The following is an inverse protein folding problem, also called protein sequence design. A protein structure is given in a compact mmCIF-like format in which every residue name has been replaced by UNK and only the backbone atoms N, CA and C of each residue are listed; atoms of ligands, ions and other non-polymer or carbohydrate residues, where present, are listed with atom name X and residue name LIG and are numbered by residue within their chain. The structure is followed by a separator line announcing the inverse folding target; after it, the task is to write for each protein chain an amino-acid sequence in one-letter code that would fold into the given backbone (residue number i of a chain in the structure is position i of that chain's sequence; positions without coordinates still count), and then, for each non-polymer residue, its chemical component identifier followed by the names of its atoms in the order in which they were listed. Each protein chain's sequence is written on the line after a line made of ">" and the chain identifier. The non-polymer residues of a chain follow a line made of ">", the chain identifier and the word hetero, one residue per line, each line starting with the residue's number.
data_IF_624091527981
#
_entry.id   IF_624091527981
#
_cell.length_a   1.000
_cell.length_b   1.000
_cell.length_c   1.000
_cell.angle_alpha   90.00
_cell.angle_beta   90.00
_cell.angle_gamma   90.00
#
_symmetry.space_group_name_H-M   'P 1'
#
loop_
_entity.id
_entity.type
_entity.pdbx_description
1 polymer ?
#
# COMPACT_ATOMS: atom_id res chain seq x y z
N UNK A 1 -19.90 7.28 11.90
CA UNK A 1 -19.45 8.80 12.52
C UNK A 1 -18.58 9.71 11.61
N UNK A 2 -17.24 8.69 11.30
CA UNK A 2 -16.21 9.57 10.08
C UNK A 2 -16.80 10.23 9.23
N UNK A 3 -17.40 9.44 8.35
CA UNK A 3 -18.31 9.50 7.13
C UNK A 3 -18.95 10.74 6.78
N UNK A 4 -19.13 11.04 8.30
CA UNK A 4 -20.57 12.02 7.93
C UNK A 4 -19.87 13.23 7.80
N UNK A 5 -18.78 13.74 8.90
CA UNK A 5 -17.65 14.80 9.19
C UNK A 5 -17.33 15.00 7.84
N UNK A 6 -16.76 13.88 7.11
CA UNK A 6 -16.13 14.32 5.73
C UNK A 6 -17.05 14.59 4.71
N UNK A 7 -18.66 14.09 4.53
CA UNK A 7 -19.48 14.69 3.86
C UNK A 7 -20.09 15.95 3.69
N UNK A 8 -20.02 16.91 5.01
CA UNK A 8 -20.16 18.13 5.55
C UNK A 8 -18.59 18.91 5.07
N UNK A 9 -17.72 18.57 5.58
CA UNK A 9 -16.40 19.27 5.19
C UNK A 9 -16.12 19.15 3.40
N UNK A 10 -16.83 18.58 2.58
CA UNK A 10 -16.72 18.10 1.43
C UNK A 10 -17.63 19.33 1.01
N UNK A 11 -18.78 19.07 1.57
CA UNK A 11 -19.94 20.02 1.20
C UNK A 11 -19.96 22.16 1.27
N UNK A 12 -18.35 22.00 1.69
CA UNK A 12 -18.03 23.38 1.51
C UNK A 12 -16.91 23.68 0.49
N UNK A 13 -16.54 22.56 -0.06
CA UNK A 13 -15.66 22.60 -0.99
C UNK A 13 -16.10 23.42 -2.79
N UNK A 14 -15.10 24.13 -3.77
CA UNK A 14 -15.83 24.44 -4.96
C UNK A 14 -15.86 22.96 -5.68
N UNK A 15 -17.13 23.63 -6.42
CA UNK A 15 -16.96 21.73 -7.56
C UNK A 15 -15.76 21.34 -8.32
N UNK A 16 -15.13 22.65 -8.66
CA UNK A 16 -13.10 22.43 -8.93
C UNK A 16 -12.61 21.51 -8.03
N UNK A 17 -12.59 21.81 -6.77
CA UNK A 17 -12.09 20.44 -6.25
C UNK A 17 -12.24 19.27 -6.02
N UNK A 18 -14.04 18.73 -6.47
CA UNK A 18 -14.35 17.15 -6.63
C UNK A 18 -14.20 17.10 -8.54
N UNK A 19 -13.59 18.15 -9.55
CA UNK A 19 -13.57 17.67 -10.63
C UNK A 19 -12.80 16.26 -10.96
N UNK A 20 -12.68 15.88 -11.88
CA UNK A 20 -11.86 14.37 -12.20
C UNK A 20 -10.59 14.89 -12.41
N UNK A 21 -9.25 14.58 -11.53
CA UNK A 21 -8.20 15.69 -11.45
C UNK A 21 -8.04 16.17 -10.81
N UNK A 22 -9.01 16.95 -9.85
CA UNK A 22 -8.63 18.00 -9.43
C UNK A 22 -8.39 17.66 -7.57
N UNK A 23 -8.18 18.39 -6.58
CA UNK A 23 -7.52 18.91 -5.44
C UNK A 23 -7.92 17.18 -4.61
N UNK A 24 -9.49 16.72 -4.72
CA UNK A 24 -9.71 15.84 -4.00
C UNK A 24 -8.83 14.49 -4.68
N UNK A 25 -8.74 14.11 -6.00
CA UNK A 25 -8.18 12.86 -6.51
C UNK A 25 -6.75 12.59 -6.09
N UNK A 26 -6.63 14.23 -6.22
CA UNK A 26 -5.03 14.06 -5.57
C UNK A 26 -4.77 13.75 -3.91
N UNK A 27 -5.70 14.36 -3.51
CA UNK A 27 -5.63 14.25 -2.18
C UNK A 27 -5.66 12.58 -1.83
N UNK A 28 -6.27 11.83 -2.60
CA UNK A 28 -6.85 10.17 -2.72
C UNK A 28 -5.79 9.54 -2.53
N UNK A 29 -4.62 10.01 -3.73
CA UNK A 29 -3.71 9.30 -3.84
C UNK A 29 -2.50 9.93 -3.13
N UNK A 30 -2.37 11.16 -2.53
CA UNK A 30 -1.44 11.39 -1.34
C UNK A 30 -1.71 10.51 -0.09
N UNK A 31 -2.72 10.36 0.39
CA UNK A 31 -3.19 9.64 1.49
C UNK A 31 -3.45 7.50 1.12
N UNK A 32 -3.48 7.21 -0.03
CA UNK A 32 -3.18 5.81 -0.75
C UNK A 32 -2.06 5.42 -0.53
N UNK A 33 -0.82 6.18 -0.89
CA UNK A 33 0.67 5.58 -1.21
C UNK A 33 1.01 5.52 0.51
N UNK A 34 0.78 6.32 1.76
CA UNK A 34 1.11 5.64 2.92
C UNK A 34 0.96 4.44 3.62
N UNK A 35 -1.28 4.36 3.07
CA UNK A 35 -1.77 3.19 3.33
C UNK A 35 -1.35 2.15 2.47
N UNK A 36 -0.92 2.13 1.74
CA UNK A 36 -0.66 0.75 0.49
C UNK A 36 0.61 0.22 1.75
N UNK A 37 1.19 0.95 2.10
CA UNK A 37 2.71 1.08 2.56
C UNK A 37 2.62 0.13 3.83
N UNK A 38 1.84 0.49 4.84
CA UNK A 38 1.44 0.21 6.00
C UNK A 38 0.48 -1.44 5.86
N UNK A 39 -0.44 -1.41 5.01
CA UNK A 39 -0.63 -2.75 4.82
C UNK A 39 0.07 -3.51 4.32
N UNK A 40 0.84 -3.59 3.69
CA UNK A 40 1.93 -4.53 3.29
C UNK A 40 3.25 -4.65 4.25
N UNK A 41 3.19 -3.58 4.96
CA UNK A 41 3.87 -4.32 6.08
C UNK A 41 3.41 -5.08 7.38
N UNK A 42 1.93 -4.65 7.45
CA UNK A 42 0.72 -5.02 8.43
C UNK A 42 0.92 -6.51 7.65
N UNK A 43 0.52 -6.91 6.41
CA UNK A 43 0.49 -8.52 5.83
C UNK A 43 1.28 -9.40 6.05
N UNK A 44 3.06 -8.72 5.94
CA UNK A 44 3.89 -8.77 5.69
C UNK A 44 4.55 -9.75 7.30
N UNK A 45 4.01 -9.18 8.22
CA UNK A 45 4.07 -9.67 9.62
C UNK A 45 3.06 -10.98 9.74
N UNK A 46 2.01 -10.55 9.67
CA UNK A 46 0.51 -11.51 9.20
C UNK A 46 1.16 -13.07 8.82
N UNK A 47 1.94 -12.97 7.83
CA UNK A 47 2.55 -13.90 6.75
C UNK A 47 3.89 -15.21 7.86
N UNK A 48 4.57 -13.74 8.20
CA UNK A 48 5.15 -14.43 9.11
C UNK A 48 4.63 -15.32 10.41
N UNK A 49 3.84 -14.49 11.14
CA UNK A 49 2.99 -15.24 12.63
C UNK A 49 2.50 -16.55 11.69
N UNK A 50 1.61 -16.40 10.52
CA UNK A 50 1.20 -17.56 10.07
C UNK A 50 1.86 -18.72 9.92
N UNK A 51 2.86 -18.85 9.20
CA UNK A 51 3.62 -19.99 8.70
C UNK A 51 4.86 -19.75 9.73
N UNK A 52 5.20 -19.32 11.11
CA UNK A 52 6.20 -19.53 11.85
C UNK A 52 7.58 -19.51 11.46
N UNK A 53 8.04 -18.39 10.65
CA UNK A 53 8.52 -17.92 9.74
C UNK A 53 10.04 -17.43 10.82
N UNK A 54 10.80 -18.67 11.31
CA UNK A 54 11.86 -18.23 12.00
C UNK A 54 13.12 -18.81 11.09
N UNK A 55 14.28 -17.64 11.84
CA UNK A 55 15.40 -17.82 11.02
C UNK A 55 16.38 -18.86 11.22
N UNK A 56 15.91 -19.52 11.91
CA UNK A 56 16.39 -20.90 12.28
C UNK A 56 15.81 -22.43 11.33
N UNK A 57 16.51 -22.06 10.28
CA UNK A 57 15.75 -23.77 9.42
C UNK A 57 16.49 -24.53 10.22
N UNK A 58 15.51 -25.23 11.30
CA UNK A 58 15.87 -27.01 11.61
C UNK A 58 15.55 -27.74 10.60
N UNK A 59 16.57 -29.11 10.81
CA UNK A 59 16.14 -30.47 9.89
C UNK A 59 15.68 -30.90 10.09
N UNK A 60 14.11 -30.73 11.18
CA UNK A 60 12.69 -31.32 10.70
C UNK A 60 11.97 -30.59 9.83
N UNK A 61 12.23 -29.10 9.42
CA UNK A 61 11.00 -28.55 8.83
C UNK A 61 11.84 -28.61 7.44
N UNK A 62 13.05 -29.30 6.72
CA UNK A 62 13.21 -29.75 5.35
C UNK A 62 12.66 -31.38 5.75
N UNK A 63 12.51 -31.74 6.32
CA UNK A 63 12.66 -33.45 6.57
C UNK A 63 10.70 -33.83 6.09
N UNK A 64 9.92 -32.91 5.94
CA UNK A 64 8.64 -32.59 5.46
C UNK A 64 8.22 -31.79 4.43
N UNK A 65 8.23 -32.51 3.92
CA UNK A 65 7.71 -31.80 2.37
C UNK A 65 6.75 -30.43 2.19
N UNK A 66 5.82 -30.67 3.37
CA UNK A 66 4.73 -29.98 3.22
C UNK A 66 5.20 -28.48 3.67
N UNK A 67 5.90 -28.95 4.76
CA UNK A 67 6.51 -27.49 5.39
C UNK A 67 7.68 -26.78 4.74
N UNK A 68 8.35 -27.78 4.55
CA UNK A 68 9.46 -26.62 3.35
C UNK A 68 8.68 -25.72 2.18
N UNK A 69 7.67 -26.21 1.57
CA UNK A 69 6.66 -26.00 0.71
C UNK A 69 6.15 -24.33 0.67
N UNK A 70 5.46 -24.23 2.18
CA UNK A 70 4.58 -23.70 3.08
C UNK A 70 5.82 -22.42 3.06
N UNK A 71 6.91 -22.86 3.76
CA UNK A 71 8.08 -21.77 4.36
C UNK A 71 8.58 -21.24 3.21
N UNK A 72 8.85 -22.25 1.73
CA UNK A 72 9.41 -21.41 0.40
C UNK A 72 8.07 -20.42 -0.04
N UNK A 73 6.68 -21.01 -0.15
CA UNK A 73 5.75 -19.85 -0.30
C UNK A 73 5.62 -18.27 0.55
N UNK A 74 5.75 -18.67 1.73
CA UNK A 74 5.62 -17.59 2.25
C UNK A 74 6.82 -16.55 2.67
N UNK A 75 7.93 -17.42 2.20
CA UNK A 75 8.98 -16.22 1.95
C UNK A 75 8.96 -15.16 0.69
N UNK A 76 8.44 -16.10 -0.19
CA UNK A 76 8.26 -15.36 -1.55
C UNK A 76 7.26 -14.57 -1.49
N UNK A 77 5.97 -14.57 -0.69
CA UNK A 77 5.36 -13.95 -0.75
C UNK A 77 5.73 -12.47 0.11
N UNK A 78 6.60 -12.74 1.52
CA UNK A 78 7.21 -11.76 2.09
C UNK A 78 8.04 -10.80 1.10
N UNK A 79 8.81 -11.53 0.42
CA UNK A 79 9.67 -11.15 -0.85
C UNK A 79 9.07 -9.80 -1.82
N UNK A 80 7.99 -10.17 -2.43
CA UNK A 80 6.79 -9.76 -3.20
C UNK A 80 6.17 -8.60 -2.26
N UNK A 81 5.80 -8.56 -1.18
CA UNK A 81 5.41 -7.67 -0.14
C UNK A 81 6.58 -6.95 -0.07
N UNK A 82 7.72 -6.68 0.10
CA UNK A 82 9.02 -6.31 0.31
C UNK A 82 9.10 -5.31 -0.80
N UNK A 83 9.37 -6.05 -1.80
CA UNK A 83 9.21 -4.90 -3.19
C UNK A 83 8.49 -4.01 -3.48
N UNK A 84 7.20 -4.50 -3.05
CA UNK A 84 5.67 -3.60 -3.41
C UNK A 84 6.27 -2.63 -2.39
N UNK A 85 6.10 -2.32 -1.39
CA UNK A 85 7.11 -1.69 -0.51
C UNK A 85 7.90 -0.69 -0.41
N UNK A 86 9.52 -1.32 -1.33
CA UNK A 86 10.08 -0.63 -1.98
C UNK A 86 9.76 0.47 -3.14
N UNK A 87 8.81 -0.06 -4.10
CA UNK A 87 8.07 0.94 -5.35
C UNK A 87 7.48 1.98 -4.52
N UNK A 88 6.08 1.41 -3.40
CA UNK A 88 5.35 2.40 -3.29
C UNK A 88 6.19 3.45 -1.85
N UNK A 89 7.60 3.53 -1.56
CA UNK A 89 8.39 4.32 -1.10
C UNK A 89 8.93 5.15 -1.86
N UNK A 90 9.20 4.72 -3.31
CA UNK A 90 9.89 5.65 -4.06
C UNK A 90 8.94 6.33 -4.51
N UNK A 91 7.32 6.09 -4.88
CA UNK A 91 6.36 6.64 -5.32
C UNK A 91 6.81 7.85 -4.01
N UNK A 92 6.55 7.67 -2.84
CA UNK A 92 6.31 8.37 -2.02
C UNK A 92 7.18 9.61 -1.79
N UNK A 93 8.63 9.13 -2.18
CA UNK A 93 9.79 10.11 -2.03
C UNK A 93 9.57 10.63 -3.47
N UNK A 94 9.23 10.82 -4.63
CA UNK A 94 9.04 11.37 -5.94
C UNK A 94 7.72 11.93 -5.76
N UNK A 95 6.60 11.90 -5.29
CA UNK A 95 5.58 12.69 -4.91
C UNK A 95 5.71 13.99 -4.17
N UNK A 96 6.52 13.51 -3.15
CA UNK A 96 6.97 14.62 -1.92
C UNK A 96 7.79 15.77 -2.85
N UNK A 97 8.24 15.51 -3.80
CA UNK A 97 9.72 16.34 -4.42
C UNK A 97 9.31 17.32 -5.59
N UNK A 98 8.07 16.49 -6.06
CA UNK A 98 7.50 16.99 -7.31
C UNK A 98 6.71 18.43 -7.71
N UNK A 99 6.43 18.67 -8.86
CA UNK A 99 5.90 19.84 -8.43
C UNK A 99 4.20 20.14 -8.49
N UNK A 100 3.40 20.10 -8.01
CA UNK A 100 1.73 20.47 -7.73
C UNK A 100 1.04 19.95 -9.12
N UNK A 101 1.77 21.03 -10.01
CA UNK A 101 1.00 20.79 -11.46
C UNK A 101 1.20 19.01 -11.89
N UNK A 102 2.34 17.98 -11.54
CA UNK A 102 2.17 16.83 -11.87
C UNK A 102 1.66 15.85 -11.08
N UNK A 103 2.05 15.98 -9.63
CA UNK A 103 1.07 15.45 -8.38
C UNK A 103 -0.47 15.62 -9.02
N UNK A 104 -1.02 16.62 -9.34
CA UNK A 104 -2.39 16.98 -9.61
C UNK A 104 -2.95 15.99 -11.15
N UNK A 105 -1.83 15.70 -12.13
CA UNK A 105 -2.10 14.91 -13.27
C UNK A 105 -1.80 13.81 -12.98
N UNK A 106 -1.05 13.19 -11.50
CA UNK A 106 -1.18 11.97 -11.18
C UNK A 106 -2.23 11.42 -9.99
N UNK A 107 -2.72 12.60 -9.89
CA UNK A 107 -4.42 12.51 -9.58
C UNK A 107 -5.09 12.24 -10.43
N UNK A 108 -5.47 12.55 -11.65
CA UNK A 108 -6.23 12.42 -12.63
C UNK A 108 -6.36 10.56 -12.72
N UNK A 109 -5.49 9.87 -12.53
CA UNK A 109 -5.00 8.61 -12.98
C UNK A 109 -5.72 7.82 -11.94
N UNK A 110 -6.27 7.96 -10.34
CA UNK A 110 -6.80 8.05 -9.40
C UNK A 110 -8.18 6.36 -10.21
N UNK A 111 -8.62 7.08 -10.15
CA UNK A 111 -9.83 5.80 -11.06
C UNK A 111 -9.57 4.66 -11.93
N UNK A 112 -8.49 4.72 -11.93
CA UNK A 112 -7.76 3.34 -12.60
C UNK A 112 -7.15 2.41 -11.52
N UNK A 113 -7.31 3.13 -10.45
CA UNK A 113 -6.39 2.46 -9.20
C UNK A 113 -7.46 2.21 -8.42
N UNK A 114 -8.51 2.58 -8.25
CA UNK A 114 -9.74 2.21 -7.52
C UNK A 114 -10.55 1.25 -8.08
#
# INVERSE_FOLDING_TARGET
>A
QASVHIKMLLSFMPEMFMGRGGDHDAVCVLLMIPRIISKVELLASQVKDKFEISEKIERDHVLKSHKASQCSFANHLILLLSVLRGIMKQYESALSSCNPDLFLKIGTLLPEMT
#
